data_IF_740433374309
#
_entry.id   IF_740433374309
#
_cell.length_a   1.000
_cell.length_b   1.000
_cell.length_c   1.000
_cell.angle_alpha   90.00
_cell.angle_beta   90.00
_cell.angle_gamma   90.00
#
_symmetry.space_group_name_H-M   'P 1'
#
loop_
_entity.id
_entity.type
_entity.pdbx_description
1 polymer ?
#
# COMPACT_ATOMS: atom_id res chain seq x y z
N UNK A 1 9.81 -19.30 41.82
CA UNK A 1 10.64 -18.21 40.65
C UNK A 1 10.06 -17.90 39.29
N UNK A 2 8.90 -17.18 39.26
CA UNK A 2 8.35 -17.07 38.12
C UNK A 2 9.04 -16.10 37.49
N UNK A 3 9.83 -15.67 36.53
CA UNK A 3 10.27 -14.75 35.43
C UNK A 3 9.45 -14.73 34.56
N UNK A 4 8.54 -14.34 34.63
CA UNK A 4 7.72 -12.80 33.67
C UNK A 4 8.21 -13.14 32.37
N UNK A 5 7.70 -13.69 31.71
CA UNK A 5 7.85 -13.68 30.35
C UNK A 5 7.22 -12.02 29.80
N UNK A 6 8.30 -11.61 29.60
CA UNK A 6 8.26 -9.86 29.14
C UNK A 6 8.64 -9.49 27.84
N UNK A 7 8.82 -11.00 27.37
CA UNK A 7 8.48 -10.97 25.59
C UNK A 7 7.01 -10.80 24.90
N UNK A 8 5.62 -11.21 25.44
CA UNK A 8 4.91 -10.49 25.05
C UNK A 8 4.20 -9.73 24.98
N UNK A 9 4.55 -8.71 25.86
CA UNK A 9 3.60 -7.34 26.26
C UNK A 9 4.58 -6.22 25.37
N UNK A 10 5.22 -6.27 24.89
CA UNK A 10 5.73 -4.72 24.10
C UNK A 10 5.88 -5.59 22.43
N UNK A 11 4.86 -6.02 22.00
CA UNK A 11 4.29 -6.38 20.32
C UNK A 11 3.49 -5.45 20.20
N UNK A 12 2.30 -4.82 20.66
CA UNK A 12 1.49 -4.14 20.08
C UNK A 12 2.34 -2.45 20.30
N UNK A 13 3.15 -2.19 19.81
CA UNK A 13 4.15 -0.73 20.23
C UNK A 13 3.41 -0.57 19.26
N UNK A 14 2.99 1.11 19.76
CA UNK A 14 2.04 1.87 18.75
C UNK A 14 2.56 2.15 17.47
N UNK A 15 1.52 1.99 16.82
CA UNK A 15 1.83 2.70 15.36
C UNK A 15 2.61 4.08 15.07
N UNK A 16 3.88 4.06 14.89
CA UNK A 16 4.46 5.12 15.27
C UNK A 16 4.36 5.91 13.23
N UNK A 17 4.32 7.10 13.23
CA UNK A 17 4.36 7.70 12.22
C UNK A 17 5.28 7.67 11.22
N UNK A 18 6.76 6.96 11.56
CA UNK A 18 7.48 6.20 10.61
C UNK A 18 6.74 4.64 9.74
N UNK A 19 6.17 3.72 10.74
CA UNK A 19 5.30 3.03 10.19
C UNK A 19 4.46 2.79 9.19
N UNK A 20 3.65 3.89 9.28
CA UNK A 20 2.73 4.68 8.56
C UNK A 20 3.01 5.41 7.27
N UNK A 21 4.23 5.72 7.02
CA UNK A 21 4.65 6.44 6.13
C UNK A 21 5.06 5.31 5.44
N UNK A 22 6.17 4.15 6.17
CA UNK A 22 6.41 3.06 5.34
C UNK A 22 5.24 2.18 4.18
N UNK A 23 4.04 2.10 5.13
CA UNK A 23 2.98 1.29 5.17
C UNK A 23 2.53 2.30 3.33
N UNK A 24 1.93 3.60 3.68
CA UNK A 24 1.55 4.18 2.15
C UNK A 24 2.51 3.99 1.32
N UNK A 25 3.30 4.56 1.27
CA UNK A 25 4.42 4.14 0.31
C UNK A 25 4.48 2.89 -0.12
N UNK A 26 4.56 2.24 0.35
CA UNK A 26 4.38 0.58 -0.38
C UNK A 26 3.25 0.28 -0.97
N UNK A 27 2.05 1.10 0.03
CA UNK A 27 0.79 1.07 -0.83
C UNK A 27 0.71 1.83 -2.48
N UNK A 28 1.35 2.83 -2.20
CA UNK A 28 1.19 3.40 -2.99
C UNK A 28 2.03 2.88 -4.39
N UNK A 29 3.14 2.26 -4.34
CA UNK A 29 3.91 1.32 -5.12
C UNK A 29 3.18 0.50 -5.82
N UNK A 30 2.71 -0.31 -5.01
CA UNK A 30 1.59 -1.65 -5.68
C UNK A 30 0.66 -1.06 -6.23
N UNK A 31 -0.22 0.03 -5.70
CA UNK A 31 -1.09 0.67 -6.85
C UNK A 31 -0.15 0.95 -8.13
N UNK A 32 0.64 2.06 -8.29
CA UNK A 32 1.08 2.41 -9.36
C UNK A 32 1.45 1.12 -10.53
N UNK A 33 2.23 -0.07 -9.66
CA UNK A 33 2.05 -1.36 -10.76
C UNK A 33 0.92 -1.98 -10.86
N UNK A 34 -0.21 -2.39 -10.37
CA UNK A 34 -1.20 -2.59 -10.19
C UNK A 34 -2.14 -1.62 -11.42
N UNK A 35 -2.21 0.14 -12.42
CA UNK A 35 -2.22 0.69 -12.91
C UNK A 35 -1.73 0.54 -14.18
N UNK A 36 -0.75 -0.07 -14.21
CA UNK A 36 0.39 -0.88 -15.16
C UNK A 36 -0.01 -2.23 -15.54
N UNK A 37 -0.66 -3.25 -14.58
CA UNK A 37 -0.93 -4.24 -15.20
C UNK A 37 -2.60 -4.09 -15.59
N UNK A 38 -3.20 -3.13 -15.18
CA UNK A 38 -4.60 -2.76 -15.70
C UNK A 38 -4.69 -2.87 -17.18
N UNK A 39 -3.39 -1.40 -17.18
CA UNK A 39 -3.85 -0.80 -18.49
C UNK A 39 -3.32 -1.39 -19.84
N UNK A 40 -2.39 -2.52 -19.10
CA UNK A 40 -2.22 -4.05 -20.05
C UNK A 40 -2.77 -5.36 -20.13
N UNK A 41 -4.03 -4.83 -19.82
CA UNK A 41 -5.10 -5.86 -19.96
C UNK A 41 -6.12 -5.03 -20.96
N UNK A 42 -6.72 -3.47 -20.62
CA UNK A 42 -7.60 -2.74 -21.56
C UNK A 42 -6.77 -1.41 -21.34
N UNK A 43 -6.11 -0.76 -22.49
CA UNK A 43 -5.74 0.52 -22.33
C UNK A 43 -6.68 1.50 -21.86
N UNK A 44 -7.63 1.39 -21.86
CA UNK A 44 -9.02 2.64 -21.11
C UNK A 44 -9.82 2.21 -20.15
N UNK A 45 -10.63 2.81 -19.77
CA UNK A 45 -11.88 2.58 -18.65
C UNK A 45 -12.89 3.33 -18.97
N UNK A 46 -14.37 2.86 -18.37
CA UNK A 46 -15.91 3.40 -18.32
C UNK A 46 -15.75 4.46 -17.63
N UNK A 47 -15.12 4.29 -16.48
CA UNK A 47 -14.77 4.88 -15.25
C UNK A 47 -13.91 6.03 -15.12
N UNK A 48 -14.66 7.49 -16.05
CA UNK A 48 -13.80 8.54 -15.94
C UNK A 48 -12.03 8.89 -15.27
N UNK A 49 -12.15 8.89 -13.73
CA UNK A 49 -11.07 8.66 -12.98
C UNK A 49 -9.92 8.06 -13.44
N UNK A 50 -10.22 6.70 -13.31
CA UNK A 50 -9.22 5.30 -13.86
C UNK A 50 -8.91 5.73 -15.23
N UNK A 51 -9.83 6.00 -16.51
CA UNK A 51 -9.31 6.35 -17.67
C UNK A 51 -8.49 7.25 -17.81
N UNK A 52 -8.34 8.93 -17.09
CA UNK A 52 -7.33 9.91 -17.05
C UNK A 52 -6.39 9.14 -16.40
N UNK A 53 -6.16 8.46 -15.30
CA UNK A 53 -5.25 7.55 -15.04
C UNK A 53 -4.39 6.75 -15.77
N UNK A 54 -5.32 5.86 -16.58
CA UNK A 54 -4.41 4.79 -18.03
C UNK A 54 -3.89 5.32 -18.46
N UNK A 55 -4.37 6.80 -19.28
CA UNK A 55 -4.16 7.90 -20.67
C UNK A 55 -2.98 8.49 -20.03
N UNK A 56 -2.78 8.77 -19.03
CA UNK A 56 -1.68 9.36 -18.11
C UNK A 56 -0.03 8.86 -18.45
N UNK A 57 -0.01 7.68 -18.30
CA UNK A 57 0.68 6.63 -19.16
C UNK A 57 0.76 6.36 -20.26
N UNK A 58 0.20 7.08 -21.27
CA UNK A 58 0.87 7.09 -22.67
C UNK A 58 2.18 7.46 -22.99
#
# INVERSE_FOLDING_TARGET
MGHEDGSVQSRYDHITPGMRRTLVTALTEMWEGALDARRAMSPGSPVAVLDALLRARQ
#
